data_IF_869991914241
#
_entry.id   IF_869991914241
#
_cell.length_a   1.000
_cell.length_b   1.000
_cell.length_c   1.000
_cell.angle_alpha   90.00
_cell.angle_beta   90.00
_cell.angle_gamma   90.00
#
_symmetry.space_group_name_H-M   'P 1'
#
loop_
_entity.id
_entity.type
_entity.pdbx_description
1 polymer ?
#
# COMPACT_ATOMS: atom_id res chain seq x y z
N UNK A 1 9.09 11.85 -7.64
CA UNK A 1 9.88 12.60 -6.33
C UNK A 1 10.54 11.24 -5.55
N UNK A 2 11.82 11.25 -5.12
CA UNK A 2 12.02 10.72 -3.94
C UNK A 2 12.56 11.47 -3.09
N UNK A 3 12.04 11.10 -1.64
CA UNK A 3 12.04 11.97 -0.67
C UNK A 3 12.58 10.92 0.18
N UNK A 4 14.10 11.08 0.46
CA UNK A 4 14.74 10.24 1.69
C UNK A 4 14.43 10.40 2.76
N UNK A 5 13.86 9.27 4.34
CA UNK A 5 14.13 9.74 5.48
C UNK A 5 15.47 8.39 6.05
N UNK A 6 16.16 8.15 6.08
CA UNK A 6 16.81 7.31 6.74
C UNK A 6 16.67 6.61 7.58
N UNK A 7 15.88 5.39 7.81
CA UNK A 7 15.71 4.47 8.53
C UNK A 7 16.09 3.18 8.33
N UNK A 8 17.63 2.80 8.78
CA UNK A 8 18.45 1.84 8.81
C UNK A 8 17.95 0.78 9.71
N UNK A 9 17.15 -0.14 9.39
CA UNK A 9 16.68 -1.55 9.82
C UNK A 9 17.14 -2.76 8.86
N UNK A 10 17.94 -3.10 10.39
CA UNK A 10 19.39 -4.30 9.83
C UNK A 10 18.20 -5.73 10.26
N UNK A 11 18.11 -6.17 8.71
CA UNK A 11 18.21 -7.86 8.59
C UNK A 11 20.04 -8.26 8.74
N UNK A 12 19.99 -9.55 9.46
CA UNK A 12 20.94 -10.50 9.76
C UNK A 12 21.95 -10.62 8.35
N UNK A 13 21.56 -9.98 7.15
CA UNK A 13 22.10 -9.97 5.84
C UNK A 13 22.13 -9.27 4.79
N UNK A 14 21.46 -8.15 4.89
CA UNK A 14 21.30 -7.29 3.72
C UNK A 14 20.76 -5.98 4.71
N UNK A 15 21.60 -4.96 4.51
CA UNK A 15 20.94 -3.45 4.76
C UNK A 15 19.72 -3.02 3.73
N UNK A 16 18.78 -2.68 4.44
CA UNK A 16 17.43 -1.75 3.71
C UNK A 16 17.21 -0.06 4.53
N UNK A 17 17.20 0.44 3.33
CA UNK A 17 16.78 1.78 3.21
C UNK A 17 15.08 2.30 3.19
N UNK A 18 15.00 2.84 3.62
CA UNK A 18 13.13 3.62 3.45
C UNK A 18 13.11 4.85 2.97
N UNK A 19 12.74 5.04 1.49
CA UNK A 19 12.50 5.86 0.77
C UNK A 19 10.99 6.06 0.68
N UNK A 20 10.54 7.89 0.04
CA UNK A 20 9.36 7.59 -0.24
C UNK A 20 9.57 8.01 -1.85
N UNK A 21 8.36 7.49 -2.69
CA UNK A 21 8.07 7.99 -3.72
C UNK A 21 6.74 8.56 -3.92
N UNK A 22 6.84 9.92 -4.45
CA UNK A 22 5.60 10.47 -4.87
C UNK A 22 4.71 10.06 -6.11
N UNK A 23 4.03 9.48 -6.34
CA UNK A 23 2.73 9.34 -7.63
C UNK A 23 1.97 9.84 -7.66
N UNK A 24 1.35 10.76 -9.09
CA UNK A 24 0.30 11.67 -9.10
C UNK A 24 -0.73 10.77 -9.35
N UNK A 25 -1.89 11.23 -8.98
CA UNK A 25 -3.17 10.62 -9.69
C UNK A 25 -3.36 11.30 -10.61
N UNK A 26 -4.86 10.89 -11.16
CA UNK A 26 -5.64 11.45 -12.53
C UNK A 26 -6.21 13.05 -11.87
N UNK A 27 -6.05 12.52 -10.24
CA UNK A 27 -6.61 14.18 -9.88
C UNK A 27 -5.43 15.36 -9.82
N UNK A 28 -5.38 16.28 -9.04
CA UNK A 28 -4.22 16.74 -8.59
C UNK A 28 -3.69 16.38 -7.21
N UNK A 29 -4.10 15.24 -6.81
CA UNK A 29 -3.65 14.54 -5.41
C UNK A 29 -2.82 13.81 -5.69
N UNK A 30 -1.41 14.04 -4.54
CA UNK A 30 -0.20 13.29 -4.67
C UNK A 30 0.16 11.96 -3.91
N UNK A 31 0.43 10.83 -4.24
CA UNK A 31 0.38 9.62 -3.35
C UNK A 31 1.60 9.56 -2.73
N UNK A 32 1.95 10.10 -1.30
CA UNK A 32 3.43 9.56 -0.85
C UNK A 32 3.61 7.95 -0.43
N UNK A 33 4.35 7.14 -1.44
CA UNK A 33 4.52 5.65 -0.65
C UNK A 33 5.69 5.44 -0.36
N UNK A 34 5.98 4.62 0.75
CA UNK A 34 7.07 4.55 1.54
C UNK A 34 7.62 3.10 0.78
N UNK A 35 9.15 2.87 0.17
CA UNK A 35 9.54 1.74 -0.17
C UNK A 35 10.98 1.83 0.70
N UNK A 36 10.97 0.23 0.64
CA UNK A 36 11.74 -0.28 1.33
C UNK A 36 12.75 -1.09 0.28
N UNK A 37 14.09 -0.86 -0.04
CA UNK A 37 14.95 -0.88 -1.36
C UNK A 37 16.60 -1.63 0.17
N UNK A 38 16.82 -2.20 -0.70
CA UNK A 38 17.73 -3.19 -0.73
C UNK A 38 19.19 -2.38 -1.13
N UNK A 39 20.29 -2.06 -0.18
CA UNK A 39 21.54 -1.36 -0.71
C UNK A 39 21.91 -2.09 -2.18
N UNK A 40 21.98 -2.97 -2.48
CA UNK A 40 22.13 -4.02 -3.50
C UNK A 40 21.78 -3.03 -4.68
N UNK A 41 20.38 -2.37 -4.56
CA UNK A 41 19.63 -1.61 -5.84
C UNK A 41 19.98 -0.17 -6.08
N UNK A 42 20.36 0.32 -5.08
CA UNK A 42 21.30 1.93 -4.82
C UNK A 42 21.97 1.90 -4.43
N UNK A 43 23.30 3.13 -4.99
CA UNK A 43 24.03 3.27 -4.33
C UNK A 43 23.47 4.25 -3.15
N UNK A 44 24.23 4.21 -1.49
CA UNK A 44 23.60 4.92 -0.64
C UNK A 44 24.04 6.62 -0.46
N UNK A 45 25.41 6.48 -1.27
CA UNK A 45 26.08 7.64 -1.02
C UNK A 45 25.63 9.12 -1.90
N UNK A 46 24.86 8.56 -3.05
CA UNK A 46 24.14 9.61 -3.68
C UNK A 46 22.90 10.20 -2.93
N UNK A 47 22.75 11.22 -3.53
CA UNK A 47 21.12 11.80 -3.66
C UNK A 47 19.96 11.62 -4.67
N UNK A 48 18.96 11.37 -4.51
CA UNK A 48 18.04 10.50 -5.38
C UNK A 48 16.79 11.50 -5.91
N UNK A 49 16.97 12.66 -4.40
CA UNK A 49 15.99 13.39 -4.51
C UNK A 49 15.53 13.92 -5.91
N UNK A 50 14.29 13.85 -6.26
CA UNK A 50 14.08 14.40 -7.40
C UNK A 50 13.76 13.73 -8.73
N UNK A 51 14.53 12.24 -8.88
CA UNK A 51 14.84 11.60 -9.78
C UNK A 51 13.58 10.85 -10.18
N UNK A 52 13.11 10.65 -11.54
CA UNK A 52 12.49 9.85 -11.74
C UNK A 52 12.45 8.49 -11.42
N UNK A 53 11.66 7.51 -11.06
CA UNK A 53 12.05 5.98 -10.96
C UNK A 53 10.89 4.92 -11.37
N UNK A 54 11.16 4.23 -11.79
CA UNK A 54 10.21 3.18 -11.95
C UNK A 54 10.56 2.14 -11.04
N UNK A 55 9.73 1.20 -10.48
CA UNK A 55 9.42 0.43 -9.34
C UNK A 55 8.86 -0.61 -9.79
N UNK A 56 9.26 -2.15 -9.49
CA UNK A 56 8.77 -3.18 -9.46
C UNK A 56 8.52 -3.73 -7.91
N UNK A 57 7.76 -4.33 -7.23
CA UNK A 57 8.07 -4.97 -5.93
C UNK A 57 6.36 -5.81 -5.43
N UNK A 58 6.55 -6.08 -4.05
CA UNK A 58 5.52 -6.49 -3.36
C UNK A 58 4.90 -5.42 -2.25
N UNK A 59 4.05 -4.97 -2.25
CA UNK A 59 3.14 -4.30 -1.20
C UNK A 59 3.11 -5.68 0.21
N UNK A 60 3.94 -5.36 1.15
CA UNK A 60 4.55 -5.53 2.36
C UNK A 60 3.70 -5.05 3.77
N UNK A 61 3.27 -5.97 4.82
CA UNK A 61 3.06 -5.60 6.30
C UNK A 61 3.94 -6.09 7.28
N UNK A 62 4.11 -5.41 7.83
CA UNK A 62 4.68 -5.72 9.13
C UNK A 62 4.12 -4.99 10.18
N UNK A 63 4.34 -5.57 11.93
CA UNK A 63 4.02 -5.45 12.57
C UNK A 63 5.13 -4.44 13.54
N UNK A 64 5.05 -3.26 14.10
CA UNK A 64 5.47 -2.57 14.81
C UNK A 64 5.20 -2.79 16.02
N UNK A 65 6.17 -3.03 17.13
CA UNK A 65 6.07 -2.41 18.29
C UNK A 65 6.53 -0.94 18.59
N UNK A 66 5.13 -0.40 19.24
CA UNK A 66 5.60 0.86 19.84
C UNK A 66 4.73 0.91 21.24
N UNK A 67 5.83 0.83 22.40
CA UNK A 67 5.51 0.46 23.36
C UNK A 67 4.54 -0.82 23.77
N UNK A 68 3.36 -0.74 24.31
CA UNK A 68 2.09 -1.62 24.54
C UNK A 68 1.35 -1.91 23.24
N UNK A 69 1.32 -0.86 22.04
CA UNK A 69 0.49 -1.32 20.76
C UNK A 69 1.51 -1.61 19.74
N UNK A 70 0.95 -2.43 18.89
CA UNK A 70 0.99 -2.52 17.78
C UNK A 70 0.66 -1.91 16.38
N UNK A 71 1.75 -1.41 15.65
CA UNK A 71 1.54 -0.44 14.54
C UNK A 71 1.39 -1.43 13.59
N UNK A 72 0.49 -1.44 12.23
CA UNK A 72 0.58 -2.20 10.96
C UNK A 72 1.09 -1.45 10.38
N UNK A 73 2.41 -1.57 9.38
CA UNK A 73 3.25 -0.82 8.81
C UNK A 73 3.33 -1.25 7.69
N UNK A 74 2.99 -0.67 6.33
CA UNK A 74 3.14 -0.88 4.93
C UNK A 74 3.91 -0.91 4.03
N UNK A 75 4.88 -0.61 3.42
CA UNK A 75 5.76 -0.45 2.67
C UNK A 75 5.83 -1.27 0.92
N UNK A 76 6.73 -0.83 0.39
CA UNK A 76 6.57 -1.58 -1.00
C UNK A 76 8.05 -2.29 -0.86
N UNK A 77 8.13 -3.64 -0.48
CA UNK A 77 9.58 -4.09 -0.92
C UNK A 77 9.89 -3.83 -2.24
N UNK A 78 10.58 -3.12 -2.71
CA UNK A 78 11.63 -3.20 -4.40
C UNK A 78 12.52 -4.33 -4.44
N UNK A 79 11.69 -5.15 -5.50
CA UNK A 79 12.73 -6.25 -6.18
C UNK A 79 13.42 -5.72 -7.17
N UNK A 80 12.84 -4.61 -8.20
CA UNK A 80 13.50 -3.89 -9.42
C UNK A 80 13.37 -2.35 -8.89
N UNK A 81 14.27 -1.61 -9.69
CA UNK A 81 14.35 -0.11 -9.15
C UNK A 81 14.86 0.42 -10.95
N UNK A 82 14.76 1.10 -11.37
CA UNK A 82 15.05 1.62 -12.63
C UNK A 82 14.68 2.99 -12.21
N UNK A 83 15.97 4.00 -12.83
CA UNK A 83 16.23 5.11 -12.95
C UNK A 83 15.60 6.11 -14.47
N UNK A 84 14.55 6.74 -14.30
CA UNK A 84 14.17 6.88 -15.86
C UNK A 84 14.90 8.31 -16.47
N UNK A 85 15.16 8.57 -17.18
CA UNK A 85 15.69 9.67 -17.94
C UNK A 85 14.46 10.67 -18.47
N UNK A 86 14.87 12.48 -18.08
CA UNK A 86 13.91 13.26 -18.40
C UNK A 86 13.23 13.44 -19.34
N UNK A 87 13.68 12.59 -20.63
CA UNK A 87 12.61 12.72 -21.83
C UNK A 87 11.51 11.11 -21.49
N UNK A 88 11.84 9.91 -20.72
CA UNK A 88 11.32 8.89 -20.86
C UNK A 88 9.85 9.23 -19.86
N UNK A 89 8.75 9.36 -20.43
CA UNK A 89 7.55 9.62 -19.95
C UNK A 89 6.56 8.01 -19.75
N UNK A 90 6.47 7.58 -18.93
CA UNK A 90 5.51 6.54 -18.86
C UNK A 90 4.29 6.75 -19.95
N UNK A 91 4.53 5.86 -20.49
CA UNK A 91 3.05 5.85 -21.70
C UNK A 91 1.63 6.22 -21.87
N UNK A 92 1.16 6.01 -20.04
CA UNK A 92 -0.10 6.46 -19.95
C UNK A 92 0.24 6.72 -18.48
N UNK A 93 0.31 7.72 -17.95
CA UNK A 93 -0.28 8.23 -16.18
C UNK A 93 -1.13 7.29 -15.35
N UNK A 94 -2.05 6.61 -16.18
CA UNK A 94 -2.97 5.74 -15.66
C UNK A 94 -2.65 4.47 -15.04
N UNK A 95 -1.09 3.95 -16.20
CA UNK A 95 -0.14 2.75 -15.64
C UNK A 95 0.94 3.06 -14.45
N UNK A 96 1.05 4.31 -13.67
CA UNK A 96 1.88 4.97 -13.13
C UNK A 96 1.96 3.99 -12.06
N UNK A 97 0.61 3.87 -11.13
CA UNK A 97 0.49 3.24 -10.30
C UNK A 97 -1.15 1.90 -10.02
N UNK A 98 -0.46 0.45 -10.19
CA UNK A 98 -0.70 -0.55 -10.22
C UNK A 98 -0.22 -1.35 -9.06
N UNK A 99 -1.53 -2.13 -8.55
CA UNK A 99 -1.09 -2.87 -7.54
C UNK A 99 -2.53 -4.60 -8.09
N UNK A 100 -1.65 -5.47 -7.79
CA UNK A 100 -2.12 -6.82 -7.97
C UNK A 100 -2.36 -7.68 -6.37
N UNK A 101 -3.42 -8.21 -6.21
CA UNK A 101 -3.52 -9.02 -4.80
C UNK A 101 -4.17 -10.15 -4.95
N UNK A 102 -3.64 -11.43 -4.63
CA UNK A 102 -4.30 -12.61 -4.71
C UNK A 102 -4.13 -12.75 -3.18
N UNK A 103 -5.55 -13.22 -2.84
CA UNK A 103 -5.05 -13.64 -1.50
C UNK A 103 -6.54 -13.71 -0.38
N UNK A 104 -6.62 -13.52 0.62
CA UNK A 104 -8.14 -13.87 1.37
C UNK A 104 -8.51 -12.90 2.57
N UNK A 105 -9.94 -13.26 2.78
CA UNK A 105 -10.36 -11.75 3.43
C UNK A 105 -10.35 -12.18 5.07
N UNK A 106 -9.54 -11.49 5.96
CA UNK A 106 -8.98 -12.06 7.01
C UNK A 106 -9.87 -11.68 8.42
N UNK A 107 -10.86 -10.44 7.51
CA UNK A 107 -11.68 -10.02 8.89
C UNK A 107 -13.19 -9.61 8.05
N UNK A 108 -14.23 -9.82 8.94
CA UNK A 108 -15.33 -9.57 8.38
C UNK A 108 -15.46 -8.12 7.53
N UNK A 109 -15.76 -7.83 6.22
CA UNK A 109 -15.81 -6.48 5.31
C UNK A 109 -17.04 -5.46 6.24
N UNK A 110 -15.92 -4.03 6.38
CA UNK A 110 -17.03 -3.20 6.76
C UNK A 110 -17.51 -1.98 6.00
N UNK A 111 -18.74 -2.28 5.45
CA UNK A 111 -19.32 -1.28 4.30
C UNK A 111 -20.45 -0.82 5.33
N UNK A 112 -20.48 0.56 4.19
CA UNK A 112 -21.26 1.79 4.97
C UNK A 112 -21.34 2.84 3.97
N UNK A 113 -22.28 3.76 3.97
CA UNK A 113 -22.91 4.82 3.10
C UNK A 113 -22.22 6.43 3.99
N UNK A 114 -21.33 6.95 2.82
CA UNK A 114 -21.14 8.21 3.45
C UNK A 114 -22.02 9.13 3.72
N UNK A 115 -22.14 10.63 4.12
CA UNK A 115 -23.34 11.50 3.89
C UNK A 115 -23.55 11.89 2.93
N UNK A 116 -22.69 12.22 1.66
CA UNK A 116 -22.77 12.04 0.47
C UNK A 116 -23.69 11.02 -0.23
N UNK A 117 -23.96 9.57 0.19
CA UNK A 117 -24.32 8.95 -0.13
C UNK A 117 -23.62 8.03 -0.56
N UNK A 118 -22.07 8.00 -0.83
CA UNK A 118 -20.91 7.19 -1.56
C UNK A 118 -21.27 5.96 -0.50
N UNK A 119 -20.81 4.68 -1.48
CA UNK A 119 -20.91 3.44 -0.93
C UNK A 119 -18.96 3.21 -0.51
N UNK A 120 -18.86 2.62 0.83
CA UNK A 120 -17.31 2.28 0.73
C UNK A 120 -17.13 0.86 1.32
N UNK A 121 -16.20 0.31 1.22
CA UNK A 121 -16.32 -0.86 1.92
C UNK A 121 -14.72 -1.09 2.27
N UNK A 122 -14.21 -1.36 3.73
CA UNK A 122 -13.40 -1.57 3.94
C UNK A 122 -13.19 -3.30 3.75
N UNK A 123 -11.92 -3.20 3.59
CA UNK A 123 -11.55 -4.91 3.24
C UNK A 123 -9.97 -5.11 3.90
N UNK A 124 -9.79 -6.24 5.04
CA UNK A 124 -8.50 -6.41 5.30
C UNK A 124 -8.57 -7.74 4.10
N UNK A 125 -7.15 -7.74 3.59
CA UNK A 125 -6.75 -9.06 2.83
C UNK A 125 -5.09 -9.22 3.01
N UNK A 126 -5.39 -10.83 3.64
CA UNK A 126 -4.36 -11.56 3.89
C UNK A 126 -3.35 -12.00 2.49
N UNK A 127 -2.31 -11.41 2.07
CA UNK A 127 -2.08 -11.87 0.83
C UNK A 127 -0.28 -12.73 1.30
N UNK A 128 -0.37 -14.57 1.37
CA UNK A 128 0.26 -15.22 1.61
C UNK A 128 1.51 -15.18 1.04
N UNK A 129 2.87 -15.50 2.03
CA UNK A 129 4.35 -15.59 1.35
C UNK A 129 4.39 -16.83 1.90
N UNK A 130 5.87 -17.30 1.02
CA UNK A 130 6.34 -18.55 1.16
C UNK A 130 7.23 -18.44 3.06
N UNK A 131 7.22 -19.64 3.35
CA UNK A 131 7.54 -19.83 4.69
C UNK A 131 6.48 -19.10 5.53
N UNK A 132 4.95 -19.01 5.33
CA UNK A 132 4.24 -19.16 6.30
C UNK A 132 3.95 -17.83 6.50
N UNK A 133 4.60 -16.95 5.96
CA UNK A 133 4.44 -15.49 6.08
C UNK A 133 3.17 -14.93 5.79
N UNK A 134 2.48 -13.63 6.21
CA UNK A 134 1.25 -13.41 5.35
C UNK A 134 1.41 -11.60 5.52
N UNK A 135 1.44 -10.89 4.58
CA UNK A 135 0.79 -9.64 5.04
C UNK A 135 -0.56 -9.13 4.88
N UNK A 136 -0.93 -8.26 5.60
CA UNK A 136 -2.10 -7.98 5.79
C UNK A 136 -2.34 -6.64 4.77
N UNK A 137 -3.19 -6.72 4.36
CA UNK A 137 -3.31 -5.37 3.28
C UNK A 137 -4.62 -4.58 3.32
N UNK A 138 -4.66 -3.54 4.02
CA UNK A 138 -5.95 -2.74 3.73
C UNK A 138 -6.41 -2.55 2.63
N UNK A 139 -7.63 -2.88 2.44
CA UNK A 139 -8.02 -1.81 0.81
C UNK A 139 -9.46 -1.21 1.07
N UNK A 140 -9.40 -0.41 0.40
CA UNK A 140 -11.11 0.28 0.30
C UNK A 140 -11.85 0.64 -1.08
N UNK A 141 -12.61 -0.61 -1.52
CA UNK A 141 -13.81 -0.33 -2.71
C UNK A 141 -15.14 0.57 -2.35
N UNK A 142 -14.99 0.81 -3.28
CA UNK A 142 -16.36 2.15 -3.77
C UNK A 142 -17.40 2.00 -5.07
N UNK A 143 -18.61 2.19 -4.38
CA UNK A 143 -19.76 1.90 -4.94
C UNK A 143 -20.37 0.57 -5.09
N UNK A 144 -20.08 0.20 -6.96
CA UNK A 144 -20.48 -1.61 -6.69
C UNK A 144 -19.60 -2.56 -5.91
N UNK A 145 -18.25 -2.16 -6.50
CA UNK A 145 -17.22 -2.74 -5.94
C UNK A 145 -17.73 -3.08 -4.28
N UNK A 146 -17.76 -2.01 -3.30
CA UNK A 146 -18.24 -1.72 -1.94
C UNK A 146 -19.28 -2.49 -1.29
N UNK A 147 -20.61 -2.92 -2.62
CA UNK A 147 -21.69 -3.58 -2.28
C UNK A 147 -21.19 -5.13 -2.22
N UNK A 148 -20.69 -5.53 -3.38
CA UNK A 148 -19.98 -6.82 -3.61
C UNK A 148 -19.47 -7.36 -2.50
N UNK A 149 -18.33 -6.49 -1.98
CA UNK A 149 -17.05 -6.21 -1.00
C UNK A 149 -17.84 -6.97 0.36
N UNK A 150 -19.11 -6.14 0.65
CA UNK A 150 -19.80 -5.49 1.82
C UNK A 150 -20.66 -7.66 2.27
N UNK A 151 -20.66 -8.20 1.16
CA UNK A 151 -21.69 -9.64 1.57
C UNK A 151 -20.28 -10.41 1.13
N UNK A 152 -18.96 -10.37 1.42
CA UNK A 152 -17.94 -11.72 1.55
C UNK A 152 -17.82 -11.64 2.94
N UNK A 153 -17.71 -13.25 3.16
CA UNK A 153 -17.32 -13.88 4.24
C UNK A 153 -15.56 -14.00 4.77
N UNK A 154 -15.33 -14.17 5.46
CA UNK A 154 -13.68 -14.61 6.34
C UNK A 154 -13.50 -15.89 5.50
N UNK A 155 -12.44 -15.33 4.92
CA UNK A 155 -11.70 -16.61 4.28
C UNK A 155 -12.28 -16.45 2.93
N UNK A 156 -13.01 -15.83 2.08
CA UNK A 156 -13.35 -16.03 1.28
C UNK A 156 -12.10 -15.21 0.07
N UNK A 157 -11.54 -16.59 -1.24
CA UNK A 157 -10.30 -16.03 -1.66
C UNK A 157 -10.79 -14.83 -2.94
N UNK A 158 -9.59 -14.14 -2.89
CA UNK A 158 -10.24 -12.78 -3.62
C UNK A 158 -8.69 -12.65 -5.01
N UNK A 159 -8.96 -11.72 -5.56
CA UNK A 159 -8.08 -10.99 -6.73
C UNK A 159 -8.63 -9.69 -6.48
N UNK A 160 -7.97 -9.19 -6.63
CA UNK A 160 -7.69 -7.40 -6.25
C UNK A 160 -7.02 -6.45 -6.92
N UNK A 161 -7.00 -5.70 -7.83
CA UNK A 161 -6.54 -5.12 -8.42
C UNK A 161 -6.72 -3.14 -8.38
N UNK A 162 -5.86 -2.39 -8.24
CA UNK A 162 -5.92 -1.41 -8.09
C UNK A 162 -4.92 -0.30 -7.90
N UNK A 163 -4.88 0.50 -7.06
CA UNK A 163 -3.75 1.24 -6.86
C UNK A 163 -3.57 1.34 -5.66
N UNK A 164 -2.11 2.02 -5.08
CA UNK A 164 -1.45 2.30 -3.67
C UNK A 164 -1.62 3.35 -3.40
N UNK A 165 -2.63 3.90 -2.46
CA UNK A 165 -2.91 5.14 -1.78
C UNK A 165 -2.71 5.74 -0.61
N UNK A 166 -1.98 6.67 -0.58
CA UNK A 166 -1.76 7.37 0.79
C UNK A 166 -2.85 8.71 1.24
N UNK A 167 -3.09 8.40 2.58
CA UNK A 167 -4.60 9.17 3.16
C UNK A 167 -4.73 9.87 4.46
N UNK A 168 -3.94 11.11 4.29
CA UNK A 168 -3.80 11.96 6.19
C UNK A 168 -5.10 11.79 6.78
N UNK A 169 -4.96 11.53 7.81
CA UNK A 169 -6.51 11.09 8.89
C UNK A 169 -5.83 11.83 10.14
N UNK A 170 -6.62 12.53 11.27
CA UNK A 170 -6.36 12.93 12.25
C UNK A 170 -6.81 11.95 13.39
N UNK A 171 -6.14 11.44 14.28
CA UNK A 171 -6.75 10.67 15.40
C UNK A 171 -6.42 11.50 16.73
N UNK A 172 -7.77 11.36 17.71
CA UNK A 172 -7.46 12.10 18.87
C UNK A 172 -7.06 11.33 19.54
N UNK A 173 -5.92 11.68 20.33
CA UNK A 173 -5.15 11.16 21.57
C UNK A 173 -5.84 11.42 22.78
N UNK A 174 -5.97 12.39 23.21
CA UNK A 174 -6.37 13.11 24.62
C UNK A 174 -7.78 13.81 24.26
N UNK A 175 -8.03 14.79 24.99
CA UNK A 175 -9.18 15.65 24.91
C UNK A 175 -8.87 17.36 24.40
N UNK A 176 -7.90 17.44 24.18
CA UNK A 176 -7.34 18.46 23.03
C UNK A 176 -6.31 18.11 21.98
N UNK A 177 -5.72 16.86 22.44
CA UNK A 177 -4.86 16.59 21.58
C UNK A 177 -5.18 15.80 20.08
N UNK A 178 -4.67 16.34 18.87
CA UNK A 178 -5.10 15.31 18.14
C UNK A 178 -3.72 15.79 16.83
N UNK A 179 -3.36 14.02 16.89
CA UNK A 179 -2.24 13.56 16.25
C UNK A 179 -2.82 13.13 14.29
N UNK A 180 -2.00 13.95 13.46
CA UNK A 180 -2.24 13.23 11.90
C UNK A 180 -1.06 12.45 12.00
N UNK A 181 -2.16 11.24 10.90
CA UNK A 181 -1.43 10.04 11.02
C UNK A 181 -1.29 9.93 9.17
N UNK A 182 -0.80 9.12 8.51
CA UNK A 182 -0.84 8.68 7.11
C UNK A 182 -1.21 7.21 7.31
N UNK A 183 -2.24 6.89 6.48
CA UNK A 183 -2.98 5.38 6.54
C UNK A 183 -2.24 5.47 4.42
N UNK A 184 -1.90 3.80 4.46
CA UNK A 184 -1.68 2.94 3.36
C UNK A 184 -2.50 2.12 2.83
N UNK A 185 -3.39 2.12 1.63
CA UNK A 185 -4.42 1.33 1.75
C UNK A 185 -4.09 1.28 -0.12
N UNK A 186 -5.04 0.33 -0.33
CA UNK A 186 -5.28 -0.20 -1.77
C UNK A 186 -6.58 0.27 -2.10
N UNK A 187 -6.61 1.58 -3.36
CA UNK A 187 -7.79 1.40 -3.99
C UNK A 187 -8.55 0.56 -4.83
N UNK A 188 -9.40 -0.04 -4.99
CA UNK A 188 -9.82 -1.25 -5.65
C UNK A 188 -10.65 -0.69 -6.55
N UNK A 189 -9.98 -1.18 -7.77
CA UNK A 189 -10.58 -0.52 -9.09
C UNK A 189 -11.43 -2.15 -9.53
N UNK A 190 -10.80 -3.48 -9.36
CA UNK A 190 -11.41 -4.62 -9.22
C UNK A 190 -11.45 -5.56 -8.44
N UNK A 191 -12.67 -6.32 -8.44
CA UNK A 191 -12.51 -7.43 -6.94
C UNK A 191 -12.93 -8.46 -7.84
N UNK A 192 -12.74 -9.97 -7.87
CA UNK A 192 -13.49 -11.20 -8.21
C UNK A 192 -12.88 -12.10 -7.39
N UNK A 193 -14.02 -12.69 -7.02
CA UNK A 193 -14.11 -13.74 -6.13
C UNK A 193 -13.44 -15.04 -6.73
N UNK A 194 -12.57 -15.93 -6.02
CA UNK A 194 -12.23 -17.09 -7.20
C UNK A 194 -12.87 -18.01 -6.06
N UNK A 195 -13.54 -19.12 -7.24
CA UNK A 195 -14.14 -20.06 -6.53
C UNK A 195 -12.78 -21.03 -6.43
N UNK A 196 -12.46 -21.64 -5.57
CA UNK A 196 -11.69 -22.95 -5.41
C UNK A 196 -12.24 -24.17 -6.19
N UNK A 197 -11.84 -24.59 -7.18
CA UNK A 197 -12.66 -25.88 -8.16
C UNK A 197 -12.50 -27.21 -6.64
N UNK A 198 -13.33 -27.57 -6.66
CA UNK A 198 -13.35 -29.04 -5.87
C UNK A 198 -12.88 -30.12 -6.56
#
# INVERSE_FOLDING_TARGET
HLLSRRQRQMCIRDSFYIANVSVNRLSDMVDVIPLMISERLIDVTKDYRGMKIEVAGQFRSYNRHEGTKNKLVLSIFVRELRFLEDDEMPEEQSKSNQIFLDGYVCKPPIYRKTPLGREIADILVAVNRPYGKSDYIPCIAWGRNARFAGGLEVGAHLQVSGRVQSREYTKKIGEEEVERRVAYEVSVSKIDLVEDEE
#
